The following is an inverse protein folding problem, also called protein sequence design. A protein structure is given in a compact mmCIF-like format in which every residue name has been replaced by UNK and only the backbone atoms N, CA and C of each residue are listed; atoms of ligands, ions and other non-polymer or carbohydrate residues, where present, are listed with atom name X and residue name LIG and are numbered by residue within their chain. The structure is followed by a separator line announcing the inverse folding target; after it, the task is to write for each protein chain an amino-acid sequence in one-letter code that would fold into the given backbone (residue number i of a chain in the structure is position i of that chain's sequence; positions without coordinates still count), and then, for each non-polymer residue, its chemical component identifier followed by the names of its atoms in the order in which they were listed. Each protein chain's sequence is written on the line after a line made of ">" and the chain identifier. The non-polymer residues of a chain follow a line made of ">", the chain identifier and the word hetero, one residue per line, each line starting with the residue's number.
data_IF_597226171407
#
_entry.id   IF_597226171407
#
_cell.length_a   1.000
_cell.length_b   1.000
_cell.length_c   1.000
_cell.angle_alpha   90.00
_cell.angle_beta   90.00
_cell.angle_gamma   90.00
#
_symmetry.space_group_name_H-M   'P 1'
#
loop_
_entity.id
_entity.type
_entity.pdbx_description
1 polymer ?
#
# COMPACT_ATOMS: atom_id res chain seq x y z
N UNK A 1 9.60 -10.42 -25.72
CA UNK A 1 8.90 -11.25 -25.28
C UNK A 1 7.46 -9.94 -24.69
N UNK A 2 6.48 -10.87 -25.20
CA UNK A 2 4.90 -10.10 -24.77
C UNK A 2 4.89 -10.21 -23.40
N UNK A 3 4.59 -9.09 -22.86
CA UNK A 3 5.17 -9.03 -20.88
C UNK A 3 3.49 -9.64 -21.04
N UNK A 4 3.04 -10.77 -20.50
CA UNK A 4 1.80 -11.12 -19.85
C UNK A 4 1.15 -9.78 -18.70
N UNK A 5 0.20 -10.15 -19.07
CA UNK A 5 -0.77 -9.42 -17.75
C UNK A 5 -1.13 -9.75 -17.10
N UNK A 6 -0.46 -9.60 -15.73
CA UNK A 6 -0.43 -9.32 -14.56
C UNK A 6 -1.67 -9.30 -13.39
N UNK A 7 -2.25 -10.17 -12.80
CA UNK A 7 -3.60 -9.80 -11.96
C UNK A 7 -2.93 -10.01 -10.56
N UNK A 8 -3.27 -9.12 -9.82
CA UNK A 8 -3.20 -8.62 -8.35
C UNK A 8 -3.76 -10.13 -7.92
N UNK A 9 -2.44 -10.38 -6.34
CA UNK A 9 -2.79 -11.86 -6.35
C UNK A 9 -3.30 -11.90 -4.59
N UNK A 10 -3.06 -10.72 -3.97
CA UNK A 10 -3.68 -10.13 -2.46
C UNK A 10 -4.93 -9.51 -3.05
N UNK A 11 -6.02 -10.04 -1.47
CA UNK A 11 -6.70 -9.90 -1.33
C UNK A 11 -7.10 -8.05 -0.02
N UNK A 12 -7.60 -7.20 -0.08
CA UNK A 12 -6.87 -6.04 0.79
C UNK A 12 -6.95 -6.98 2.71
N UNK A 13 -6.05 -6.20 3.43
CA UNK A 13 -5.80 -6.19 4.26
C UNK A 13 -7.22 -5.30 4.86
N UNK A 14 -8.40 -5.70 5.52
CA UNK A 14 -9.57 -4.64 6.11
C UNK A 14 -10.36 -5.08 6.72
N UNK A 15 -10.88 -4.40 7.46
CA UNK A 15 -12.13 -4.68 8.40
C UNK A 15 -13.13 -3.52 8.38
N UNK A 16 -14.27 -3.97 8.90
CA UNK A 16 -15.52 -2.94 9.21
C UNK A 16 -14.87 -1.71 9.90
N UNK A 17 -13.71 -1.50 10.86
CA UNK A 17 -13.45 -0.69 11.66
C UNK A 17 -12.51 0.03 11.01
N UNK A 18 -11.61 -0.16 9.84
CA UNK A 18 -10.80 -0.01 9.36
C UNK A 18 -10.95 1.62 8.97
N UNK A 19 -9.91 2.85 9.14
CA UNK A 19 -10.14 4.40 9.30
C UNK A 19 -9.52 4.91 7.90
N UNK A 20 -8.13 4.20 8.21
CA UNK A 20 -7.13 4.80 7.21
C UNK A 20 -6.78 3.50 6.28
N UNK A 21 -6.76 4.34 4.89
CA UNK A 21 -6.95 3.24 3.80
C UNK A 21 -5.48 3.53 3.11
N UNK A 22 -4.39 2.51 3.19
CA UNK A 22 -2.97 3.20 2.63
C UNK A 22 -2.90 1.94 1.10
N UNK A 23 -2.34 2.72 0.31
CA UNK A 23 -2.34 2.46 -1.49
C UNK A 23 -0.78 2.08 -1.46
N UNK A 24 -0.10 1.16 -2.08
CA UNK A 24 0.82 1.21 -2.68
C UNK A 24 0.49 1.12 -4.08
N UNK A 25 0.91 1.01 -5.38
CA UNK A 25 1.10 0.88 -6.79
C UNK A 25 0.93 -0.39 -7.18
N UNK A 26 1.42 -1.57 -6.98
CA UNK A 26 0.80 -2.67 -7.05
C UNK A 26 2.67 -3.77 -6.51
N UNK A 27 1.68 -5.13 -6.14
CA UNK A 27 2.65 -5.65 -5.29
C UNK A 27 3.86 -5.84 -6.14
N UNK A 28 5.11 -6.08 -4.99
CA UNK A 28 6.28 -6.69 -6.41
C UNK A 28 6.05 -7.95 -6.56
N UNK A 29 7.35 -8.49 -7.44
CA UNK A 29 7.53 -9.47 -7.60
C UNK A 29 7.58 -10.94 -6.04
N UNK A 30 8.26 -10.27 -5.22
CA UNK A 30 8.00 -11.19 -3.81
C UNK A 30 6.88 -11.25 -3.00
N UNK A 31 6.11 -10.00 -3.20
CA UNK A 31 4.96 -9.21 -2.60
C UNK A 31 3.98 -10.91 -3.49
N UNK A 32 4.46 -11.09 -4.96
CA UNK A 32 3.45 -11.99 -5.65
C UNK A 32 3.67 -13.16 -4.98
N UNK A 33 4.72 -13.47 -5.26
CA UNK A 33 5.42 -14.89 -4.48
C UNK A 33 5.16 -15.48 -3.21
N UNK A 34 5.06 -14.84 -2.41
CA UNK A 34 5.11 -15.11 -0.78
C UNK A 34 3.23 -14.84 -0.56
N UNK A 35 2.60 -13.88 -1.41
CA UNK A 35 1.24 -13.77 -1.61
C UNK A 35 1.26 -12.82 0.20
N UNK A 36 1.51 -11.36 -0.36
CA UNK A 36 1.86 -11.19 1.30
C UNK A 36 2.11 -9.50 0.78
N UNK A 37 1.81 -8.54 1.65
CA UNK A 37 2.05 -6.65 0.83
C UNK A 37 2.96 -6.86 1.55
N UNK A 38 4.43 -6.32 0.80
CA UNK A 38 5.74 -5.51 1.03
C UNK A 38 6.44 -6.84 1.15
N UNK A 39 6.40 -8.26 0.94
CA UNK A 39 7.03 -9.19 1.63
C UNK A 39 8.72 -9.43 1.31
N UNK A 40 9.03 -8.42 0.44
CA UNK A 40 10.81 -8.21 0.13
C UNK A 40 11.07 -7.74 1.93
N UNK A 41 11.93 -8.28 1.49
CA UNK A 41 12.78 -8.45 3.35
C UNK A 41 13.65 -7.20 3.31
N UNK A 42 14.09 -6.05 2.28
CA UNK A 42 14.36 -4.73 2.78
C UNK A 42 13.34 -4.13 2.31
N UNK A 43 12.25 -4.24 1.88
CA UNK A 43 11.08 -3.46 2.12
C UNK A 43 10.95 -2.51 3.33
N UNK A 44 10.94 -1.56 3.67
CA UNK A 44 11.01 -1.09 5.08
C UNK A 44 8.88 -0.71 5.55
N UNK A 45 8.15 -1.10 4.78
CA UNK A 45 6.89 -0.67 5.46
C UNK A 45 6.28 -1.37 6.47
N UNK A 46 7.05 -2.62 6.83
CA UNK A 46 6.81 -3.57 8.51
C UNK A 46 7.53 -2.96 9.51
N UNK A 47 8.69 -2.04 9.52
CA UNK A 47 9.71 -1.85 10.20
C UNK A 47 8.91 -0.55 10.39
N UNK A 48 8.69 0.61 9.57
CA UNK A 48 8.03 1.55 10.07
C UNK A 48 6.68 1.53 10.24
N UNK A 49 6.00 0.56 10.21
CA UNK A 49 4.39 0.11 10.57
C UNK A 49 4.84 -0.36 12.32
N UNK A 50 5.79 -1.42 12.56
CA UNK A 50 5.74 -1.73 13.90
C UNK A 50 6.62 -0.41 14.76
N UNK A 51 7.16 0.30 14.35
CA UNK A 51 8.07 1.41 14.82
C UNK A 51 6.60 2.76 15.07
N UNK A 52 6.16 2.98 14.68
CA UNK A 52 5.12 3.87 14.61
C UNK A 52 3.77 3.25 15.44
N UNK A 53 3.36 2.20 15.33
CA UNK A 53 2.33 1.75 16.11
C UNK A 53 2.49 1.13 17.59
N UNK A 54 4.00 1.01 17.83
CA UNK A 54 4.46 0.58 19.22
C UNK A 54 4.30 -1.04 19.29
N UNK A 55 4.69 -1.72 17.82
CA UNK A 55 4.07 -2.93 17.98
C UNK A 55 5.72 -3.77 17.57
N UNK A 56 5.72 -5.11 17.81
CA UNK A 56 6.47 -5.91 17.07
C UNK A 56 6.04 -7.20 16.54
N UNK A 57 5.36 -6.81 15.13
CA UNK A 57 5.01 -8.04 14.98
C UNK A 57 5.96 -8.61 14.04
N UNK A 58 6.25 -10.03 13.70
CA UNK A 58 7.03 -10.84 12.97
C UNK A 58 6.33 -11.45 11.99
N UNK A 59 5.36 -12.26 12.20
CA UNK A 59 4.75 -12.85 11.42
C UNK A 59 3.37 -12.16 10.21
N UNK A 60 3.29 -13.33 9.40
CA UNK A 60 2.42 -12.52 8.05
C UNK A 60 1.16 -12.53 9.22
N UNK A 61 0.83 -13.53 10.28
CA UNK A 61 -0.73 -13.41 11.47
C UNK A 61 -0.78 -11.95 11.73
N UNK A 62 0.38 -11.65 12.71
CA UNK A 62 0.51 -10.47 13.62
C UNK A 62 0.60 -8.95 12.90
N UNK A 63 1.26 -9.25 11.68
CA UNK A 63 1.60 -7.67 10.79
C UNK A 63 0.15 -7.62 10.10
N UNK A 64 -0.72 -9.00 10.07
CA UNK A 64 -2.47 -8.63 9.69
C UNK A 64 -3.26 -7.89 11.03
N UNK A 65 -3.21 -8.70 11.87
CA UNK A 65 -3.79 -8.09 13.42
C UNK A 65 -3.35 -6.83 14.04
N UNK A 66 -1.80 -6.53 13.58
CA UNK A 66 -1.55 -4.88 14.17
C UNK A 66 -2.44 -4.13 13.31
N UNK A 67 -2.16 -4.07 11.94
CA UNK A 67 -2.88 -3.27 10.72
C UNK A 67 -4.14 -2.97 11.15
N UNK A 68 -4.88 -4.24 11.59
CA UNK A 68 -6.83 -4.16 12.07
C UNK A 68 -6.80 -3.54 13.29
N UNK A 69 -6.30 -3.72 14.61
CA UNK A 69 -5.69 -3.39 15.87
C UNK A 69 -6.04 -1.88 15.14
N UNK A 70 -5.20 -1.13 15.20
CA UNK A 70 -4.90 -0.01 14.56
C UNK A 70 -6.05 0.48 13.68
N UNK A 71 -6.86 0.02 13.24
CA UNK A 71 -7.47 0.57 12.07
C UNK A 71 -7.24 1.17 10.45
N UNK A 72 -6.45 0.12 10.47
CA UNK A 72 -5.13 0.30 8.67
C UNK A 72 -5.74 -0.66 8.12
N UNK A 73 -6.50 -0.09 6.96
CA UNK A 73 -6.54 -0.92 5.71
C UNK A 73 -5.34 -1.13 4.98
N UNK A 74 -4.68 -1.87 4.10
CA UNK A 74 -3.87 -2.42 3.07
C UNK A 74 -4.37 -2.93 2.08
N UNK A 75 -4.00 -2.27 0.67
CA UNK A 75 -4.65 -2.94 -0.69
C UNK A 75 -2.83 -2.02 -1.69
N UNK A 76 -3.33 -2.43 -2.93
CA UNK A 76 -2.76 -1.35 -3.92
C UNK A 76 -3.98 -0.84 -4.86
N UNK A 77 -3.49 -0.24 -5.74
CA UNK A 77 -4.12 0.44 -6.94
C UNK A 77 -4.62 0.23 -7.88
N UNK A 78 -3.57 -1.20 -8.53
CA UNK A 78 -3.55 -1.62 -9.90
C UNK A 78 -4.25 -2.81 -9.25
N UNK A 79 -5.48 -3.58 -9.62
CA UNK A 79 -6.22 -5.05 -10.37
C UNK A 79 -5.29 -5.55 -11.37
N UNK A 80 -4.81 -4.84 -12.65
CA UNK A 80 -4.24 -5.81 -13.18
C UNK A 80 -2.94 -5.16 -14.00
N UNK A 81 -2.46 -5.17 -14.82
CA UNK A 81 -1.17 -4.65 -15.55
C UNK A 81 -0.03 -5.24 -16.09
N UNK A 82 0.51 -4.67 -17.28
CA UNK A 82 1.43 -5.27 -17.64
C UNK A 82 2.90 -4.16 -16.95
N UNK A 83 3.87 -5.32 -16.58
CA UNK A 83 4.73 -4.56 -15.55
C UNK A 83 5.98 -5.95 -15.52
N UNK A 84 7.50 -5.09 -16.03
CA UNK A 84 8.40 -5.40 -15.81
C UNK A 84 9.19 -6.11 -14.56
N UNK A 85 8.96 -7.31 -14.07
CA UNK A 85 9.75 -7.73 -12.47
C UNK A 85 8.66 -6.27 -11.89
N UNK A 86 9.28 -5.88 -11.04
CA UNK A 86 8.75 -4.38 -9.65
C UNK A 86 8.56 -3.04 -10.07
N UNK A 87 9.20 -3.26 -11.36
CA UNK A 87 9.54 -1.48 -12.05
C UNK A 87 8.17 -1.03 -12.56
N UNK A 88 7.51 0.16 -11.13
CA UNK A 88 6.79 1.34 -11.67
C UNK A 88 6.83 1.79 -12.66
N UNK A 89 7.64 2.07 -13.18
CA UNK A 89 8.29 2.81 -14.89
C UNK A 89 8.00 1.97 -16.04
N UNK A 90 7.97 0.69 -15.49
CA UNK A 90 7.52 -0.08 -16.60
C UNK A 90 5.91 -0.33 -16.92
N UNK A 91 4.88 -0.14 -15.56
CA UNK A 91 3.53 -0.38 -15.95
C UNK A 91 2.74 -0.07 -16.85
N UNK A 92 2.03 -0.49 -17.34
CA UNK A 92 0.97 -0.12 -18.57
C UNK A 92 -0.21 -0.69 -18.79
N UNK A 93 -1.17 -0.27 -19.21
CA UNK A 93 -2.65 -1.35 -19.62
C UNK A 93 -2.84 -1.07 -18.25
N UNK A 94 -3.33 -0.31 -17.30
CA UNK A 94 -3.35 -0.64 -15.99
C UNK A 94 -5.26 -0.87 -16.21
N UNK A 95 -5.66 -1.59 -15.09
CA UNK A 95 -7.01 -1.36 -14.39
C UNK A 95 -6.67 -1.68 -13.09
N UNK A 96 -7.18 -0.43 -11.80
CA UNK A 96 -7.63 -0.30 -11.01
C UNK A 96 -8.90 -1.58 -10.12
N UNK A 97 -8.59 -1.72 -8.93
CA UNK A 97 -9.06 -2.10 -7.98
C UNK A 97 -10.23 -1.37 -7.76
N UNK A 98 -11.48 -1.69 -6.94
CA UNK A 98 -13.02 -1.25 -6.52
C UNK A 98 -12.53 -0.66 -5.29
N UNK A 99 -11.65 0.62 -5.24
CA UNK A 99 -11.32 1.43 -4.20
C UNK A 99 -12.40 1.83 -2.96
N UNK A 100 -13.57 2.17 -4.01
CA UNK A 100 -14.84 2.85 -3.72
C UNK A 100 -15.84 1.59 -2.74
N UNK A 101 -15.60 0.48 -3.21
CA UNK A 101 -16.67 -0.62 -2.75
C UNK A 101 -15.86 -1.14 -1.62
N UNK A 102 -14.33 -1.15 -1.24
CA UNK A 102 -13.82 -1.27 -0.28
C UNK A 102 -13.50 0.33 0.83
N UNK A 103 -14.16 1.29 0.53
CA UNK A 103 -14.54 2.52 1.34
C UNK A 103 -16.03 2.28 1.88
N UNK A 104 -16.93 2.14 0.73
CA UNK A 104 -18.33 1.45 1.49
C UNK A 104 -18.39 0.49 2.49
N UNK A 105 -17.49 -0.21 2.45
CA UNK A 105 -17.81 -1.82 3.31
C UNK A 105 -16.75 -1.47 5.00
N UNK A 106 -16.27 0.12 5.10
CA UNK A 106 -15.40 0.03 6.15
C UNK A 106 -15.68 1.84 6.63
N UNK A 107 -14.87 2.28 7.41
CA UNK A 107 -15.07 3.63 8.39
C UNK A 107 -13.82 4.75 7.72
N UNK A 108 -13.01 3.87 6.01
CA UNK A 108 -12.45 4.76 5.82
C UNK A 108 -12.49 6.00 5.49
N UNK A 109 -11.88 7.05 6.46
CA UNK A 109 -12.27 8.77 5.87
C UNK A 109 -10.68 9.15 5.18
N UNK A 110 -9.70 8.44 5.71
CA UNK A 110 -8.28 9.20 5.25
C UNK A 110 -7.49 8.17 4.27
N UNK A 111 -6.95 8.62 3.08
CA UNK A 111 -6.42 7.85 2.13
C UNK A 111 -4.85 7.74 2.11
N UNK A 112 -3.60 7.10 2.22
CA UNK A 112 -2.14 7.26 1.82
C UNK A 112 -1.74 6.51 0.96
N UNK A 113 -1.22 7.14 0.26
CA UNK A 113 -0.26 6.44 -0.61
C UNK A 113 1.02 6.18 -0.39
N UNK A 114 1.28 4.67 -0.69
CA UNK A 114 3.18 4.39 -0.33
C UNK A 114 4.20 4.27 -1.53
N UNK A 115 3.77 5.89 -1.88
CA UNK A 115 5.06 6.47 -3.50
C UNK A 115 4.23 7.16 -4.57
N UNK A 116 4.82 7.89 -5.14
CA UNK A 116 4.31 9.06 -6.21
C UNK A 116 3.38 8.27 -7.32
N UNK A 117 3.77 7.09 -7.67
CA UNK A 117 3.59 5.83 -8.81
C UNK A 117 1.79 6.05 -8.31
N UNK A 118 1.30 5.29 -6.71
CA UNK A 118 0.18 4.73 -6.23
C UNK A 118 -0.49 6.32 -6.41
N UNK A 119 -0.15 7.52 -6.17
CA UNK A 119 -0.42 8.73 -5.93
C UNK A 119 -1.15 9.13 -7.07
N UNK A 120 -0.41 9.13 -8.28
CA UNK A 120 -0.70 9.53 -9.88
C UNK A 120 -1.84 8.55 -10.88
N UNK A 121 -1.70 6.93 -9.98
CA UNK A 121 -2.87 6.40 -10.46
C UNK A 121 -4.19 6.61 -9.65
N UNK A 122 -3.96 6.62 -8.58
CA UNK A 122 -5.30 6.80 -8.04
C UNK A 122 -5.78 8.34 -8.50
N UNK A 123 -5.16 9.51 -8.50
CA UNK A 123 -5.89 10.65 -8.98
C UNK A 123 -6.16 10.55 -10.70
N UNK A 124 -5.26 10.01 -11.07
CA UNK A 124 -5.77 9.54 -12.69
C UNK A 124 -7.22 8.71 -12.71
N UNK A 125 -7.41 7.80 -12.24
CA UNK A 125 -8.35 6.83 -12.41
C UNK A 125 -9.52 6.45 -11.14
N UNK A 126 -9.30 7.37 -9.46
CA UNK A 126 -10.34 7.61 -8.73
C UNK A 126 -10.80 8.63 -8.41
N UNK A 127 -10.78 9.90 -9.27
CA UNK A 127 -10.75 10.88 -9.30
C UNK A 127 -12.28 11.54 -8.29
N UNK A 128 -13.48 10.86 -8.42
CA UNK A 128 -14.91 10.72 -8.04
C UNK A 128 -14.31 10.21 -6.40
N UNK A 129 -13.28 9.62 -5.94
CA UNK A 129 -13.33 9.51 -4.29
C UNK A 129 -13.08 10.79 -4.24
N UNK A 130 -14.07 11.33 -2.90
CA UNK A 130 -13.71 12.46 -2.39
C UNK A 130 -13.28 12.35 -0.97
N UNK A 131 -12.24 12.00 -0.57
CA UNK A 131 -11.48 11.44 0.63
C UNK A 131 -10.13 12.28 0.60
N UNK A 132 -9.66 12.79 2.03
CA UNK A 132 -8.32 13.20 1.86
C UNK A 132 -7.28 12.19 1.34
N UNK A 133 -6.41 12.45 0.48
CA UNK A 133 -5.47 11.72 0.39
C UNK A 133 -4.18 12.47 0.49
N UNK A 134 -2.97 11.36 1.06
CA UNK A 134 -1.62 12.36 1.17
C UNK A 134 -0.45 11.11 0.34
N UNK A 135 0.05 11.82 -0.11
CA UNK A 135 1.59 11.18 -0.76
C UNK A 135 2.47 10.93 0.25
N UNK A 136 3.01 9.76 0.27
CA UNK A 136 4.11 9.56 1.53
C UNK A 136 5.30 9.00 0.47
N UNK A 137 6.41 9.06 0.70
CA UNK A 137 7.71 8.35 0.03
C UNK A 137 7.54 6.63 -0.20
N UNK A 138 7.63 6.28 -1.06
CA UNK A 138 7.85 5.03 -0.65
C UNK A 138 8.78 4.15 0.11
N UNK A 139 8.39 2.96 0.97
CA UNK A 139 9.25 2.56 1.68
C UNK A 139 9.86 1.26 1.06
N UNK A 140 9.74 1.30 -0.56
CA UNK A 140 10.53 0.16 -0.95
C UNK A 140 11.64 0.50 -1.87
N UNK A 141 12.98 -0.54 -1.10
CA UNK A 141 14.36 -0.47 -1.28
C UNK A 141 14.79 0.49 -2.35
N UNK A 142 13.61 0.66 -3.59
CA UNK A 142 14.43 1.35 -4.62
C UNK A 142 14.10 2.83 -4.34
N UNK A 143 13.33 3.05 -3.66
CA UNK A 143 13.80 4.69 -2.86
C UNK A 143 14.65 5.18 -1.83
N UNK A 144 15.77 4.71 -2.30
CA UNK A 144 17.36 5.13 -1.35
C UNK A 144 17.72 6.24 -1.59
N UNK A 145 16.95 7.26 -1.79
CA UNK A 145 17.09 9.04 -1.81
C UNK A 145 16.47 9.30 0.18
N UNK A 146 15.65 8.04 0.55
CA UNK A 146 15.11 8.33 1.91
C UNK A 146 15.67 7.41 3.33
N UNK A 147 16.45 7.61 4.22
CA UNK A 147 16.71 7.02 5.26
C UNK A 147 15.78 6.45 5.82
N UNK A 148 15.96 5.05 6.52
CA UNK A 148 14.87 4.74 7.45
C UNK A 148 14.29 5.75 8.42
N UNK A 149 14.91 6.71 9.01
CA UNK A 149 14.72 8.01 9.89
C UNK A 149 13.92 8.90 9.17
N UNK A 150 14.20 8.97 8.19
CA UNK A 150 13.60 9.95 8.08
C UNK A 150 12.08 9.65 6.90
N UNK A 151 11.80 8.31 6.73
CA UNK A 151 10.79 8.00 6.64
C UNK A 151 10.02 7.90 7.59
N UNK A 152 10.30 7.00 8.84
CA UNK A 152 9.62 7.12 9.78
C UNK A 152 9.16 8.61 10.42
N UNK A 153 9.75 9.39 10.13
CA UNK A 153 9.57 11.06 10.50
C UNK A 153 8.25 11.59 9.45
N UNK A 154 8.25 11.03 8.48
CA UNK A 154 7.19 11.86 7.87
C UNK A 154 6.17 10.90 7.23
N UNK A 155 6.39 9.66 7.99
CA UNK A 155 5.23 8.24 8.34
C UNK A 155 4.23 8.52 9.46
N UNK A 156 5.24 9.21 10.53
CA UNK A 156 4.32 9.47 11.85
C UNK A 156 2.90 10.47 11.34
N UNK A 157 2.89 10.99 10.11
CA UNK A 157 1.61 11.31 9.29
C UNK A 157 0.31 10.74 9.60
N UNK A 158 0.50 9.08 9.79
CA UNK A 158 -0.57 8.34 9.57
C UNK A 158 -1.38 8.07 11.01
N UNK A 159 -0.26 8.93 11.97
CA UNK A 159 -0.75 8.69 13.98
C UNK A 159 -2.45 9.66 13.74
N UNK A 160 -1.70 10.90 12.98
CA UNK A 160 -3.08 11.74 13.00
C UNK A 160 -5.13 11.45 12.99
N UNK A 161 -4.81 10.22 12.14
CA UNK A 161 -6.24 9.83 11.99
C UNK A 161 -6.19 8.30 12.52
N UNK A 162 -5.33 7.87 13.20
CA UNK A 162 -5.48 6.13 13.77
C UNK A 162 -6.98 6.41 14.79
#
# INVERSE_FOLDING_TARGET
>A
MEEDRIHHPLEPIKDKNSKILILGSFPSVKSRDFLFYYAHLQNRFWTIMNFLLHEESRTVKEKKDMMLRHHIALWDVIESCRINGSSDASIKEVRCNDISSLIKETKVTHIYTNGKTAYQLFKKYQSDIELPIICLPSTSPANASYSLERLLKIWEKILENI
#
